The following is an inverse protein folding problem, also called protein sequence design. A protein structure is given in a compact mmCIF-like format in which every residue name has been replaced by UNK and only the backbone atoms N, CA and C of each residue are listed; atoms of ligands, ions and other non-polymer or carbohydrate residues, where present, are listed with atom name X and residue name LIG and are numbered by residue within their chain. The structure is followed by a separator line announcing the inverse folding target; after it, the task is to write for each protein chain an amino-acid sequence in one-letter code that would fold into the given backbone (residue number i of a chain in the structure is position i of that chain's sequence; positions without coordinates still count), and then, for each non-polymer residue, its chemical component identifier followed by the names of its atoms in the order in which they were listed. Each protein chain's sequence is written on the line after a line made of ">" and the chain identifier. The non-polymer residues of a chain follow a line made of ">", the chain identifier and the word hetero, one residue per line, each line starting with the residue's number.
data_IF_367922188668
#
_entry.id   IF_367922188668
#
_cell.length_a   1.000
_cell.length_b   1.000
_cell.length_c   1.000
_cell.angle_alpha   90.00
_cell.angle_beta   90.00
_cell.angle_gamma   90.00
#
_symmetry.space_group_name_H-M   'P 1'
#
loop_
_entity.id
_entity.type
_entity.pdbx_description
1 polymer ?
#
# COMPACT_ATOMS: atom_id res chain seq x y z
N UNK A 1 24.54 1.90 -12.42
CA UNK A 1 24.05 1.78 -11.34
C UNK A 1 22.70 1.48 -11.83
N UNK A 2 21.97 0.41 -12.17
CA UNK A 2 21.02 -0.20 -12.27
C UNK A 2 20.22 0.06 -10.84
N UNK A 3 19.20 1.05 -10.14
CA UNK A 3 18.10 0.73 -9.27
C UNK A 3 17.29 -0.40 -9.19
N UNK A 4 17.27 -1.16 -8.27
CA UNK A 4 16.64 -2.59 -8.47
C UNK A 4 15.22 -1.87 -7.37
N UNK A 5 14.28 -0.90 -8.08
CA UNK A 5 13.39 -0.66 -7.63
C UNK A 5 12.41 -2.11 -6.51
N UNK A 6 12.67 -1.87 -5.73
CA UNK A 6 12.09 -2.93 -4.78
C UNK A 6 10.44 -2.55 -4.75
N UNK A 7 9.50 -3.70 -4.93
CA UNK A 7 8.06 -3.55 -4.98
C UNK A 7 7.50 -3.00 -3.74
N UNK A 8 7.25 -1.94 -3.38
CA UNK A 8 6.43 -1.53 -2.24
C UNK A 8 5.42 -1.92 -2.58
N UNK A 9 4.79 -2.90 -1.44
CA UNK A 9 3.44 -3.38 -1.66
C UNK A 9 2.50 -2.71 -0.89
N UNK A 10 1.33 -2.30 -0.98
CA UNK A 10 0.19 -1.66 -0.29
C UNK A 10 -0.47 -1.74 1.33
N UNK A 11 -0.27 -2.90 1.34
CA UNK A 11 -0.02 -3.84 3.13
C UNK A 11 0.46 -4.89 3.10
N UNK A 12 0.90 -5.47 4.25
CA UNK A 12 1.52 -6.56 4.61
C UNK A 12 0.82 -8.38 4.34
N UNK A 13 1.36 -8.83 4.13
CA UNK A 13 1.24 -10.35 3.93
C UNK A 13 0.16 -10.75 4.51
N UNK A 14 -0.46 -10.25 5.67
CA UNK A 14 -0.80 -10.67 6.68
C UNK A 14 -2.70 -10.47 6.40
N UNK A 15 -2.67 -9.21 5.77
CA UNK A 15 -3.50 -8.04 5.36
C UNK A 15 -4.13 -8.48 3.75
N UNK A 16 -3.48 -9.13 3.24
CA UNK A 16 -3.46 -9.88 1.20
C UNK A 16 -4.17 -10.95 1.88
N UNK A 17 -3.99 -12.09 2.88
CA UNK A 17 -4.68 -12.93 3.72
C UNK A 17 -6.35 -12.98 4.04
N UNK A 18 -6.19 -11.41 4.76
CA UNK A 18 -7.62 -11.46 4.84
C UNK A 18 -8.74 -10.47 4.21
N UNK A 19 -7.92 -10.14 3.25
CA UNK A 19 -8.78 -9.57 1.45
C UNK A 19 -8.86 -10.99 0.93
N UNK A 20 -8.47 -11.76 1.14
CA UNK A 20 -8.57 -12.75 0.20
C UNK A 20 -9.75 -14.14 1.13
N UNK A 21 -9.96 -14.09 1.69
CA UNK A 21 -11.17 -14.35 2.97
C UNK A 21 -12.18 -13.64 2.87
N UNK A 22 -11.53 -12.47 2.55
CA UNK A 22 -13.10 -11.42 3.01
C UNK A 22 -14.15 -12.02 1.40
N UNK A 23 -12.80 -11.80 0.25
CA UNK A 23 -13.24 -12.35 -1.11
C UNK A 23 -14.12 -13.36 -1.33
N UNK A 24 -13.25 -14.43 -0.50
CA UNK A 24 -14.08 -15.80 -0.65
C UNK A 24 -15.51 -15.84 0.01
N UNK A 25 -15.79 -15.28 0.64
CA UNK A 25 -17.09 -15.00 2.34
C UNK A 25 -17.89 -14.12 1.21
N UNK A 26 -17.51 -13.22 0.19
CA UNK A 26 -18.57 -12.17 -1.21
C UNK A 26 -18.73 -13.34 -2.25
N UNK A 27 -17.77 -14.09 -2.14
CA UNK A 27 -18.00 -15.26 -3.16
C UNK A 27 -19.52 -16.06 -2.47
N UNK A 28 -19.59 -16.57 -1.56
CA UNK A 28 -20.02 -17.33 -0.65
C UNK A 28 -21.67 -16.90 -1.05
N UNK A 29 -21.42 -15.68 -0.26
CA UNK A 29 -22.77 -14.50 -0.39
C UNK A 29 -23.68 -14.71 -1.37
N UNK A 30 -22.64 -14.24 -2.60
CA UNK A 30 -23.62 -14.27 -4.04
C UNK A 30 -23.70 -15.58 -4.76
N UNK A 31 -22.92 -16.61 -4.70
CA UNK A 31 -23.34 -17.88 -4.58
C UNK A 31 -24.73 -18.45 -4.09
N UNK A 32 -24.63 -18.17 -2.86
CA UNK A 32 -25.73 -18.87 -1.61
C UNK A 32 -27.38 -18.01 -2.93
N UNK A 33 -26.85 -16.88 -2.99
CA UNK A 33 -28.63 -16.15 -3.61
C UNK A 33 -28.56 -16.92 -5.06
N UNK A 34 -27.70 -17.33 -5.79
CA UNK A 34 -27.63 -17.91 -7.34
C UNK A 34 -27.89 -19.12 -6.82
N UNK A 35 -27.75 -19.72 -5.56
CA UNK A 35 -28.15 -21.54 -5.34
C UNK A 35 -29.59 -21.55 -5.35
N UNK A 36 -29.96 -20.46 -4.37
CA UNK A 36 -31.35 -20.45 -4.12
C UNK A 36 -32.65 -21.00 -4.99
N UNK A 37 -32.71 -22.05 -4.66
CA UNK A 37 -33.69 -22.85 -5.95
C UNK A 37 -35.60 -22.47 -5.71
N UNK A 38 -35.25 -21.71 -4.59
CA UNK A 38 -36.86 -21.12 -4.54
C UNK A 38 -37.47 -20.28 -5.66
N UNK A 39 -38.43 -20.43 -6.40
CA UNK A 39 -39.10 -19.71 -7.38
C UNK A 39 -38.80 -17.79 -7.42
N UNK A 40 -38.34 -17.32 -7.55
CA UNK A 40 -38.07 -15.77 -7.31
C UNK A 40 -36.80 -15.27 -6.34
N UNK A 41 -35.76 -16.15 -5.73
CA UNK A 41 -35.38 -16.09 -4.78
C UNK A 41 -35.70 -15.67 -3.77
N UNK A 42 -36.82 -15.73 -3.12
CA UNK A 42 -37.64 -15.73 -1.62
C UNK A 42 -37.38 -16.15 -0.71
N UNK A 43 -36.38 -17.77 -0.96
CA UNK A 43 -36.01 -18.42 0.34
C UNK A 43 -35.28 -17.42 1.09
N UNK A 44 -34.85 -18.23 2.23
CA UNK A 44 -34.55 -17.62 3.31
C UNK A 44 -33.59 -17.49 3.31
N UNK A 45 -32.38 -18.42 2.33
CA UNK A 45 -30.98 -18.58 1.66
C UNK A 45 -30.95 -16.98 1.14
N UNK A 46 -31.66 -16.91 0.34
CA UNK A 46 -31.63 -15.80 -0.63
C UNK A 46 -31.81 -14.52 -0.27
N UNK A 47 -32.78 -14.07 0.61
CA UNK A 47 -33.09 -12.94 1.14
C UNK A 47 -32.76 -12.54 2.41
N UNK A 48 -32.26 -13.59 3.33
CA UNK A 48 -32.21 -12.78 4.67
C UNK A 48 -30.32 -13.72 4.13
N UNK A 49 -30.14 -14.43 4.47
CA UNK A 49 -28.22 -15.41 4.57
C UNK A 49 -27.52 -14.79 3.54
N UNK A 50 -28.22 -14.36 2.14
CA UNK A 50 -27.12 -14.01 1.20
C UNK A 50 -26.69 -12.40 1.65
N UNK A 51 -27.95 -11.92 1.75
CA UNK A 51 -27.30 -10.57 2.57
C UNK A 51 -26.08 -10.47 4.12
N UNK A 52 -26.74 -11.14 4.81
CA UNK A 52 -25.88 -11.29 5.70
C UNK A 52 -24.38 -11.85 5.47
N UNK A 53 -24.09 -13.02 4.43
CA UNK A 53 -23.07 -13.14 4.03
C UNK A 53 -22.12 -12.20 3.31
N UNK A 54 -23.16 -11.23 2.88
CA UNK A 54 -22.44 -10.06 2.00
C UNK A 54 -21.96 -8.54 2.79
N UNK A 55 -22.43 -8.57 3.91
CA UNK A 55 -22.63 -7.63 4.87
C UNK A 55 -21.42 -7.67 6.19
N UNK A 56 -21.03 -9.24 5.97
CA UNK A 56 -19.96 -9.62 6.59
C UNK A 56 -18.54 -9.64 5.98
N UNK A 57 -19.10 -10.13 4.81
CA UNK A 57 -17.88 -9.82 4.22
C UNK A 57 -17.52 -8.76 3.41
N UNK A 58 -17.90 -7.53 3.50
CA UNK A 58 -17.54 -6.27 3.52
C UNK A 58 -17.10 -5.66 4.46
N UNK A 59 -17.53 -6.26 6.03
CA UNK A 59 -16.90 -5.77 6.96
C UNK A 59 -15.80 -6.38 6.92
N UNK A 60 -15.24 -7.66 6.90
CA UNK A 60 -13.91 -7.98 6.91
C UNK A 60 -12.88 -6.79 5.94
N UNK A 61 -13.68 -7.02 4.58
CA UNK A 61 -12.99 -6.34 3.71
C UNK A 61 -12.24 -4.84 4.45
N UNK A 62 -13.73 -4.33 4.25
CA UNK A 62 -13.21 -2.89 5.12
C UNK A 62 -12.39 -2.68 6.80
N UNK A 63 -12.34 -3.85 7.09
CA UNK A 63 -11.28 -4.39 8.30
C UNK A 63 -9.63 -4.53 7.65
N UNK A 64 -9.68 -5.08 6.73
CA UNK A 64 -8.36 -5.75 6.49
C UNK A 64 -8.03 -4.84 5.76
N UNK A 65 -8.54 -3.50 4.83
CA UNK A 65 -8.13 -2.43 4.07
C UNK A 65 -7.68 -1.52 4.97
N UNK A 66 -8.23 -1.06 6.25
CA UNK A 66 -8.06 -0.48 7.65
C UNK A 66 -6.84 -0.63 8.49
N UNK A 67 -6.75 -1.96 8.79
CA UNK A 67 -5.93 -2.38 9.69
C UNK A 67 -4.98 -2.42 8.84
N UNK A 68 -4.06 -1.42 9.16
CA UNK A 68 -2.64 -1.23 9.13
C UNK A 68 -1.75 -2.08 10.05
N UNK A 69 -1.19 -2.86 9.68
CA UNK A 69 -0.24 -4.04 10.55
C UNK A 69 0.87 -2.86 11.12
N UNK A 70 0.77 -2.68 12.27
CA UNK A 70 1.86 -2.24 13.70
C UNK A 70 3.17 -2.71 12.79
N UNK A 71 4.06 -2.84 12.07
CA UNK A 71 5.28 -2.74 11.49
C UNK A 71 5.93 -2.06 10.78
N UNK A 72 5.41 -1.11 11.18
CA UNK A 72 7.17 0.07 11.23
C UNK A 72 8.04 -0.45 11.72
N UNK A 73 8.94 -0.68 10.84
CA UNK A 73 10.39 -0.33 10.30
C UNK A 73 10.85 -0.38 8.69
N UNK A 74 11.06 0.68 7.99
CA UNK A 74 11.88 1.36 8.39
C UNK A 74 11.10 3.12 8.09
N UNK A 75 11.03 4.37 8.75
CA UNK A 75 11.22 5.23 7.94
C UNK A 75 12.13 5.70 7.17
N UNK A 76 12.61 5.89 6.05
CA UNK A 76 13.63 6.05 5.05
C UNK A 76 15.09 6.11 5.78
N UNK A 77 15.75 5.32 5.73
CA UNK A 77 17.17 5.52 5.13
C UNK A 77 17.36 6.27 4.01
N UNK A 78 17.35 7.61 4.12
CA UNK A 78 17.00 8.46 2.87
C UNK A 78 18.79 8.63 2.46
N UNK A 79 19.22 7.72 2.19
CA UNK A 79 20.31 7.49 1.06
C UNK A 79 20.68 8.87 -0.02
N UNK A 80 19.47 8.99 -0.54
CA UNK A 80 19.09 9.79 -1.34
C UNK A 80 18.85 11.20 -0.81
N UNK A 81 18.84 11.62 -0.46
CA UNK A 81 18.61 13.00 -0.40
C UNK A 81 19.74 13.64 0.71
N UNK A 82 20.67 13.32 0.78
CA UNK A 82 22.31 13.55 1.07
C UNK A 82 22.94 13.58 -0.21
N UNK A 83 22.47 13.15 -1.31
CA UNK A 83 23.83 13.23 -2.69
C UNK A 83 23.65 14.34 -3.68
N UNK A 84 22.36 15.02 -3.07
CA UNK A 84 22.30 16.34 -4.57
C UNK A 84 22.51 17.31 -4.32
N UNK A 85 22.80 17.90 -2.91
CA UNK A 85 23.82 19.22 -2.46
C UNK A 85 25.43 19.47 -2.86
N UNK A 86 25.97 18.13 -3.11
CA UNK A 86 27.32 18.18 -3.27
C UNK A 86 27.54 18.24 -4.75
N UNK A 87 26.98 18.48 -5.80
CA UNK A 87 27.01 17.90 -7.20
C UNK A 87 27.29 19.49 -7.65
N UNK A 88 27.01 20.97 -7.30
CA UNK A 88 27.40 22.07 -7.64
C UNK A 88 28.72 22.71 -7.37
N UNK A 89 30.18 22.35 -8.76
CA UNK A 89 31.10 23.44 -8.79
C UNK A 89 32.37 22.94 -7.60
N UNK A 90 33.37 21.87 -8.42
CA UNK A 90 34.50 21.80 -8.36
C UNK A 90 35.04 21.30 -9.22
N UNK A 91 35.05 21.91 -10.36
CA UNK A 91 36.48 21.40 -11.19
C UNK A 91 37.43 22.17 -10.46
N UNK A 92 38.75 21.00 -10.86
CA UNK A 92 40.17 21.36 -10.06
C UNK A 92 40.91 22.40 -11.42
N UNK A 93 41.04 23.62 -10.63
CA UNK A 93 41.42 24.67 -11.26
C UNK A 93 42.18 25.31 -10.47
N UNK A 94 43.56 25.31 -10.63
CA UNK A 94 44.75 26.15 -10.22
C UNK A 94 44.73 27.37 -9.96
N UNK A 95 44.58 27.36 -8.60
CA UNK A 95 44.09 28.97 -7.92
C UNK A 95 45.94 29.99 -8.67
N UNK A 96 45.55 30.86 -8.78
CA UNK A 96 46.47 31.93 -9.35
C UNK A 96 45.98 32.68 -8.04
N UNK A 97 47.18 33.44 -7.73
CA UNK A 97 47.62 34.93 -6.86
C UNK A 97 46.33 35.28 -6.13
N UNK A 98 46.43 35.26 -4.69
CA UNK A 98 46.03 36.76 -4.14
C UNK A 98 45.82 38.08 -3.98
N UNK A 99 44.84 38.79 -4.63
CA UNK A 99 45.05 40.32 -4.17
C UNK A 99 44.90 41.12 -3.05
N UNK A 100 45.70 41.24 -2.52
CA UNK A 100 45.88 42.13 -1.11
C UNK A 100 45.19 43.39 -1.31
N UNK A 101 44.56 43.68 -0.56
CA UNK A 101 43.67 45.52 -0.96
C UNK A 101 43.99 46.14 0.71
N UNK A 102 44.32 47.02 0.69
CA UNK A 102 44.15 48.00 1.70
C UNK A 102 42.62 48.91 1.89
N UNK A 103 42.48 49.08 3.02
CA UNK A 103 41.09 49.57 2.73
C UNK A 103 41.35 51.21 3.38
N UNK A 104 41.01 52.55 2.55
CA UNK A 104 41.58 53.37 2.60
C UNK A 104 40.27 54.16 3.66
#
# INVERSE_FOLDING_TARGET
>A
MEQKQTPRFAFGRRNYQLMFVGLAILAAGFITMTLDSSDYGEGFLGITLGPILLIIGFGIEFWAIMTRPGSVPQPATDTATRTETATTTATPVTAPARPTYKRP
#
